data_IF_847101528699
#
_entry.id   IF_847101528699
#
_cell.length_a   1.000
_cell.length_b   1.000
_cell.length_c   1.000
_cell.angle_alpha   90.00
_cell.angle_beta   90.00
_cell.angle_gamma   90.00
#
_symmetry.space_group_name_H-M   'P 1'
#
loop_
_entity.id
_entity.type
_entity.pdbx_description
1 polymer ?
#
# COMPACT_ATOMS: atom_id res chain seq x y z
N UNK A 1 7.06 -11.68 -4.68
CA UNK A 1 5.83 -10.85 -5.31
C UNK A 1 6.35 -11.24 -6.83
N UNK A 2 5.28 -11.65 -7.69
CA UNK A 2 4.89 -11.28 -9.32
C UNK A 2 5.25 -10.42 -10.08
N UNK A 3 5.44 -10.12 -11.41
CA UNK A 3 5.33 -8.77 -11.59
C UNK A 3 4.28 -8.48 -12.02
N UNK A 4 3.39 -9.04 -12.32
CA UNK A 4 1.84 -9.23 -12.84
C UNK A 4 1.37 -8.41 -11.42
N UNK A 5 0.91 -8.89 -9.69
CA UNK A 5 0.70 -8.59 -8.64
C UNK A 5 1.45 -6.56 -8.76
N UNK A 6 2.38 -7.01 -9.35
CA UNK A 6 2.97 -5.86 -9.17
C UNK A 6 2.14 -4.41 -10.18
N UNK A 7 1.74 -5.26 -11.32
CA UNK A 7 1.20 -4.38 -12.74
C UNK A 7 -0.21 -3.28 -12.43
N UNK A 8 -1.00 -4.80 -11.70
CA UNK A 8 -2.53 -4.78 -10.82
C UNK A 8 -2.50 -3.57 -9.98
N UNK A 9 -1.61 -3.82 -8.74
CA UNK A 9 -1.18 -2.72 -7.93
C UNK A 9 -0.57 -1.24 -8.50
N UNK A 10 -0.36 -1.09 -9.13
CA UNK A 10 -0.21 0.33 -9.94
C UNK A 10 -1.50 0.76 -10.80
N UNK A 11 -2.04 0.05 -10.85
CA UNK A 11 -3.87 -0.01 -11.57
C UNK A 11 -4.75 0.35 -10.21
N UNK A 12 -4.84 -0.14 -9.50
CA UNK A 12 -5.00 -0.18 -8.07
C UNK A 12 -4.74 1.68 -7.45
N UNK A 13 -3.46 1.75 -7.24
CA UNK A 13 -2.86 2.66 -6.77
C UNK A 13 -3.56 4.30 -7.42
N UNK A 14 -3.45 3.63 -8.97
CA UNK A 14 -4.01 5.00 -9.91
C UNK A 14 -5.66 5.43 -9.76
N UNK A 15 -5.94 4.12 -9.26
CA UNK A 15 -7.98 4.25 -8.91
C UNK A 15 -8.02 5.31 -7.62
N UNK A 16 -7.33 4.68 -6.86
CA UNK A 16 -7.32 5.01 -5.08
C UNK A 16 -6.58 6.68 -5.28
N UNK A 17 -5.64 7.24 -6.29
CA UNK A 17 -5.33 8.41 -6.01
C UNK A 17 -6.48 8.97 -6.67
N UNK A 18 -7.48 8.47 -7.91
CA UNK A 18 -8.26 9.71 -8.78
C UNK A 18 -9.47 10.04 -7.53
N UNK A 19 -9.70 8.54 -7.03
CA UNK A 19 -10.74 8.23 -6.09
C UNK A 19 -11.08 9.17 -4.78
N UNK A 20 -9.89 9.33 -3.89
CA UNK A 20 -9.99 9.87 -2.59
C UNK A 20 -9.29 10.90 -3.27
N UNK A 21 -8.61 11.73 -4.20
CA UNK A 21 -8.05 12.85 -4.41
C UNK A 21 -6.55 12.77 -4.06
N UNK A 22 -5.57 11.67 -4.02
CA UNK A 22 -4.51 11.68 -3.05
C UNK A 22 -3.98 12.55 -4.06
N UNK A 23 -2.62 12.95 -3.44
CA UNK A 23 -1.70 13.64 -4.11
C UNK A 23 -0.18 13.15 -4.11
N UNK A 24 0.57 12.15 -4.81
CA UNK A 24 1.63 11.85 -4.49
C UNK A 24 2.84 12.75 -3.87
N UNK A 25 2.50 13.84 -3.79
CA UNK A 25 3.61 14.77 -3.20
C UNK A 25 2.99 15.11 -1.35
N UNK A 26 1.82 14.90 -1.35
CA UNK A 26 1.49 14.71 -0.18
C UNK A 26 2.26 13.53 1.30
N UNK A 27 2.67 13.58 1.91
CA UNK A 27 3.06 12.97 3.23
C UNK A 27 1.99 11.97 3.81
N UNK A 28 0.73 13.09 4.08
CA UNK A 28 -0.30 11.68 4.21
C UNK A 28 -1.06 10.76 3.13
N UNK A 29 -1.05 11.21 2.13
CA UNK A 29 -1.25 10.55 0.92
C UNK A 29 -0.77 9.43 0.90
N UNK A 30 0.88 9.57 0.44
CA UNK A 30 1.68 8.15 1.10
C UNK A 30 1.62 7.52 1.96
N UNK A 31 1.87 7.95 2.94
CA UNK A 31 1.46 6.77 4.25
C UNK A 31 -0.20 6.15 4.37
N UNK A 32 -0.88 6.71 3.35
CA UNK A 32 -2.56 6.06 2.71
C UNK A 32 -2.22 4.66 1.95
N UNK A 33 -1.33 5.29 1.06
CA UNK A 33 -0.80 4.45 -0.30
C UNK A 33 -0.34 3.12 0.06
N UNK A 34 0.43 3.22 0.98
CA UNK A 34 1.24 2.53 1.50
C UNK A 34 0.46 1.58 2.70
N UNK A 35 -0.31 1.93 3.35
CA UNK A 35 -1.08 1.03 3.96
C UNK A 35 -1.89 -0.04 3.27
N UNK A 36 -2.45 0.64 2.38
CA UNK A 36 -3.10 -0.26 1.40
C UNK A 36 -2.59 -1.15 0.40
N UNK A 37 -1.20 -0.77 -0.26
CA UNK A 37 -0.31 -1.47 -0.73
C UNK A 37 0.02 -2.66 0.38
N UNK A 38 0.35 -2.38 1.67
CA UNK A 38 0.69 -3.25 2.70
C UNK A 38 -0.73 -4.46 2.95
N UNK A 39 -1.85 -3.85 2.83
CA UNK A 39 -2.94 -4.24 3.18
C UNK A 39 -3.64 -5.59 1.71
N UNK A 40 -2.91 -4.75 0.29
CA UNK A 40 -3.24 -5.01 -0.67
C UNK A 40 -2.27 -6.91 -0.82
N UNK A 41 -0.98 -6.40 -0.49
CA UNK A 41 0.02 -7.29 -0.61
C UNK A 41 0.39 -8.75 0.50
N UNK A 42 -0.07 -8.15 1.72
CA UNK A 42 0.07 -8.88 2.64
C UNK A 42 -1.17 -8.98 3.56
N UNK A 43 -2.48 -8.36 2.68
CA UNK A 43 -3.95 -8.53 3.53
C UNK A 43 -4.63 -9.82 3.47
N UNK A 44 -5.58 -10.41 4.30
CA UNK A 44 -6.05 -11.05 4.93
C UNK A 44 -5.54 -12.98 5.17
N UNK A 45 -4.30 -12.68 5.34
CA UNK A 45 -3.25 -13.92 4.86
C UNK A 45 -1.95 -13.44 5.70
N UNK A 46 -1.57 -12.15 5.76
CA UNK A 46 -0.06 -12.19 6.24
C UNK A 46 -0.07 -12.31 8.15
N UNK A 47 -0.11 -13.29 8.80
CA UNK A 47 0.48 -13.11 9.63
C UNK A 47 1.54 -12.29 10.28
N UNK A 48 1.93 -11.08 10.39
CA UNK A 48 2.60 -10.23 10.77
C UNK A 48 3.95 -11.29 11.47
N UNK A 49 5.05 -11.71 10.96
CA UNK A 49 5.81 -12.45 11.85
C UNK A 49 5.96 -11.89 12.92
N UNK A 50 5.21 -12.49 14.51
CA UNK A 50 5.48 -12.13 15.91
C UNK A 50 6.95 -11.52 16.21
N UNK A 51 6.58 -9.96 15.92
CA UNK A 51 8.27 -9.09 15.97
C UNK A 51 8.06 -8.26 14.91
N UNK A 52 7.18 -8.03 13.77
CA UNK A 52 7.47 -7.03 13.05
C UNK A 52 6.94 -5.57 13.62
N UNK A 53 8.13 -5.00 14.34
CA UNK A 53 7.69 -3.79 14.43
C UNK A 53 8.26 -2.57 12.92
N UNK A 54 7.09 -1.94 12.73
CA UNK A 54 7.22 -1.12 11.30
C UNK A 54 8.15 0.05 11.93
N UNK A 55 9.45 0.75 11.65
CA UNK A 55 9.94 1.58 11.70
C UNK A 55 9.02 2.90 12.06
N UNK A 56 9.25 3.50 13.52
CA UNK A 56 8.99 4.66 13.93
C UNK A 56 9.91 5.39 13.00
N UNK A 57 8.84 6.14 12.36
CA UNK A 57 9.99 8.10 11.98
C UNK A 57 9.52 8.72 12.77
#
# INVERSE_FOLDING_TARGET
MSKEAWADWLKHQTMLINEYRLSPIDPKSRSFLEKQMEAYFFGEGAQAPEGYVPPEQ
#
